data_IF_149989995460
#
_entry.id   IF_149989995460
#
_cell.length_a   1.000
_cell.length_b   1.000
_cell.length_c   1.000
_cell.angle_alpha   90.00
_cell.angle_beta   90.00
_cell.angle_gamma   90.00
#
_symmetry.space_group_name_H-M   'P 1'
#
loop_
_entity.id
_entity.type
_entity.pdbx_description
1 polymer ?
#
# COMPACT_ATOMS: atom_id res chain seq x y z
N UNK A 1 40.73 -20.40 -15.04
CA UNK A 1 41.04 -18.55 -15.38
C UNK A 1 39.29 -17.73 -14.36
N UNK A 2 39.37 -17.82 -13.30
CA UNK A 2 37.97 -17.47 -12.32
C UNK A 2 37.97 -15.95 -12.44
N UNK A 3 36.77 -15.20 -13.24
CA UNK A 3 36.69 -13.91 -13.06
C UNK A 3 36.28 -13.71 -11.64
N UNK A 4 37.45 -12.52 -11.82
CA UNK A 4 37.23 -11.44 -10.69
C UNK A 4 36.05 -11.16 -9.83
N UNK A 5 35.29 -11.71 -9.11
CA UNK A 5 34.14 -11.19 -8.35
C UNK A 5 34.19 -9.66 -8.45
N UNK A 6 33.70 -8.71 -9.07
CA UNK A 6 33.98 -7.22 -9.08
C UNK A 6 32.58 -7.36 -7.85
N UNK A 7 33.18 -7.28 -6.89
CA UNK A 7 32.32 -6.96 -5.63
C UNK A 7 32.20 -5.03 -5.38
N UNK A 8 30.77 -4.81 -5.46
CA UNK A 8 30.91 -3.24 -5.00
C UNK A 8 30.43 -3.22 -3.36
N UNK A 9 31.64 -2.22 -3.19
CA UNK A 9 31.16 -1.73 -1.66
C UNK A 9 30.18 -0.96 -1.87
N UNK A 10 28.95 -1.26 -0.95
CA UNK A 10 27.74 -0.70 -0.65
C UNK A 10 27.78 0.44 0.79
N UNK A 11 28.46 -0.55 1.53
CA UNK A 11 28.50 0.24 3.11
C UNK A 11 29.83 -0.59 3.56
N UNK A 12 30.25 -0.06 4.38
CA UNK A 12 31.64 -1.01 4.85
C UNK A 12 30.78 -2.22 5.44
N UNK A 13 31.05 -3.26 5.04
CA UNK A 13 31.21 -4.95 5.32
C UNK A 13 29.92 -5.23 4.82
N UNK A 14 29.54 -4.86 3.62
CA UNK A 14 28.06 -4.91 3.04
C UNK A 14 28.35 -4.57 1.29
N UNK A 15 28.77 -5.69 0.53
CA UNK A 15 29.29 -6.04 -0.65
C UNK A 15 27.85 -6.50 -1.94
N UNK A 16 27.86 -6.07 -2.73
CA UNK A 16 26.87 -6.62 -3.98
C UNK A 16 28.26 -7.96 -5.07
N UNK A 17 27.69 -8.46 -4.75
CA UNK A 17 28.36 -9.54 -5.82
C UNK A 17 27.25 -9.88 -6.93
N UNK A 18 27.97 -10.03 -8.21
CA UNK A 18 27.97 -10.38 -9.59
C UNK A 18 27.57 -9.41 -10.45
N UNK A 19 26.70 -7.81 -10.32
CA UNK A 19 26.13 -6.92 -10.59
C UNK A 19 25.90 -5.47 -10.16
N UNK A 20 26.71 -4.58 -10.95
CA UNK A 20 26.69 -3.13 -10.47
C UNK A 20 25.20 -2.42 -10.14
N UNK A 21 24.13 -2.46 -10.78
CA UNK A 21 23.13 -2.24 -10.26
C UNK A 21 22.70 -2.96 -9.96
N UNK A 22 22.01 -2.86 -8.28
CA UNK A 22 20.97 -3.24 -7.34
C UNK A 22 19.74 -2.53 -7.70
N UNK A 23 19.00 -3.53 -7.63
CA UNK A 23 17.43 -3.19 -7.12
C UNK A 23 16.94 -1.93 -6.14
N UNK A 24 16.18 -1.09 -5.68
CA UNK A 24 15.72 -0.92 -4.80
C UNK A 24 15.83 -0.99 -3.65
N UNK A 25 15.15 -2.62 -3.59
CA UNK A 25 14.87 -3.64 -3.02
C UNK A 25 16.53 -4.12 -1.92
N UNK A 26 17.11 -4.27 -3.57
CA UNK A 26 18.73 -4.42 -2.63
C UNK A 26 19.31 -3.79 -1.99
N UNK A 27 19.39 -2.09 -2.24
CA UNK A 27 20.03 -1.74 -1.97
C UNK A 27 19.17 -1.23 -0.14
N UNK A 28 17.40 -1.19 -0.07
CA UNK A 28 17.12 -1.53 1.51
C UNK A 28 17.77 -2.66 2.01
N UNK A 29 18.23 -4.12 1.56
CA UNK A 29 18.57 -4.86 2.11
C UNK A 29 19.85 -4.96 2.58
N UNK A 30 20.44 -4.07 1.59
CA UNK A 30 22.03 -3.77 2.16
C UNK A 30 22.05 -2.83 3.36
N UNK A 31 21.02 -1.79 3.48
CA UNK A 31 20.86 -1.16 3.92
C UNK A 31 20.86 -1.48 5.76
N UNK A 32 20.03 -2.02 5.62
CA UNK A 32 19.85 -3.14 6.91
C UNK A 32 20.72 -4.13 7.16
N UNK A 33 21.53 -4.59 6.46
CA UNK A 33 22.92 -5.73 7.01
C UNK A 33 23.60 -4.18 7.46
N UNK A 34 24.12 -3.48 6.77
CA UNK A 34 25.09 -2.44 7.20
C UNK A 34 24.94 -2.07 8.86
N UNK A 35 23.68 -2.06 9.31
CA UNK A 35 23.39 -1.60 10.50
C UNK A 35 23.14 -2.83 11.19
N UNK A 36 23.25 -4.03 11.32
CA UNK A 36 23.58 -5.21 11.67
C UNK A 36 22.66 -5.92 12.51
N UNK A 37 23.02 -7.02 13.44
CA UNK A 37 21.93 -7.39 13.80
C UNK A 37 20.75 -7.00 14.57
N UNK A 38 19.32 -7.08 14.05
CA UNK A 38 18.42 -6.65 15.25
C UNK A 38 17.78 -5.17 14.27
N UNK A 39 18.73 -4.73 13.24
CA UNK A 39 17.97 -3.77 12.48
C UNK A 39 16.83 -4.10 11.43
N UNK A 40 16.29 -3.76 11.07
CA UNK A 40 15.07 -3.62 10.40
C UNK A 40 15.14 -2.17 9.71
N UNK A 41 14.27 -2.15 8.40
CA UNK A 41 13.76 -0.88 7.52
C UNK A 41 12.09 -0.52 8.39
N UNK A 42 12.46 0.79 8.29
CA UNK A 42 11.47 1.65 9.29
C UNK A 42 10.24 2.73 8.94
N UNK A 43 9.28 3.35 9.42
CA UNK A 43 9.40 4.85 9.05
C UNK A 43 8.68 4.93 7.23
N UNK A 44 9.26 5.81 6.23
CA UNK A 44 9.08 5.86 4.80
C UNK A 44 9.66 5.28 4.30
N UNK A 45 10.50 4.28 4.58
CA UNK A 45 11.51 3.34 4.22
C UNK A 45 10.47 2.29 3.83
N UNK A 46 10.11 2.08 5.32
CA UNK A 46 8.98 0.83 5.23
C UNK A 46 7.78 0.51 4.84
N UNK A 47 7.00 1.98 4.94
CA UNK A 47 6.03 2.28 4.26
C UNK A 47 5.53 2.23 2.39
N UNK A 48 6.72 2.26 2.06
CA UNK A 48 7.34 2.15 0.83
C UNK A 48 7.27 0.69 0.53
N UNK A 49 8.23 -0.41 0.94
CA UNK A 49 8.23 -1.36 1.03
C UNK A 49 6.79 -2.06 0.75
N UNK A 50 5.53 -1.35 2.31
CA UNK A 50 4.74 -2.05 1.95
C UNK A 50 3.71 -1.78 1.18
N UNK A 51 4.44 -0.70 0.36
CA UNK A 51 2.82 0.02 -1.11
C UNK A 51 2.63 0.74 0.05
N UNK A 52 2.23 1.31 1.17
CA UNK A 52 1.30 1.93 1.58
C UNK A 52 1.79 3.42 1.47
N UNK A 53 2.90 4.23 0.93
CA UNK A 53 3.26 5.47 0.55
C UNK A 53 4.07 4.84 -0.67
N UNK A 54 4.43 6.09 -1.62
CA UNK A 54 5.47 5.96 -2.46
C UNK A 54 6.73 6.40 -1.64
N UNK A 55 7.77 5.83 -2.31
CA UNK A 55 9.01 5.68 -1.59
C UNK A 55 9.17 8.09 -1.80
N UNK A 56 10.04 8.32 -0.81
CA UNK A 56 10.51 8.88 -0.97
C UNK A 56 11.99 9.46 -1.48
N UNK A 57 12.60 10.75 -1.74
CA UNK A 57 14.19 10.78 -2.64
C UNK A 57 14.76 10.59 -1.21
N UNK A 58 14.31 10.65 -0.02
CA UNK A 58 15.21 10.93 0.93
C UNK A 58 16.20 9.43 1.80
N UNK A 59 16.83 10.07 2.55
CA UNK A 59 17.90 8.51 3.03
C UNK A 59 16.92 7.62 3.45
N UNK A 60 17.87 5.96 3.36
CA UNK A 60 16.82 5.04 3.75
C UNK A 60 17.03 5.23 5.00
N UNK A 61 15.83 4.61 5.83
CA UNK A 61 15.27 4.97 7.20
C UNK A 61 15.15 3.11 7.70
N UNK A 62 16.08 2.93 8.85
CA UNK A 62 16.34 1.69 9.59
C UNK A 62 15.97 2.13 11.19
N UNK A 63 15.63 1.24 11.77
CA UNK A 63 15.70 1.51 13.43
C UNK A 63 16.25 0.34 14.07
N UNK A 64 16.78 0.49 14.81
CA UNK A 64 18.40 -0.61 15.43
C UNK A 64 17.67 -0.38 16.93
N UNK A 65 18.44 -1.60 17.46
CA UNK A 65 18.18 -1.79 19.57
C UNK A 65 19.03 -0.72 19.72
N UNK A 66 18.16 0.19 20.87
CA UNK A 66 19.30 1.07 21.48
C UNK A 66 20.57 1.15 21.93
N UNK A 67 20.56 -0.61 21.86
CA UNK A 67 21.87 -0.78 22.81
C UNK A 67 23.45 -0.88 21.15
N UNK A 68 22.69 -0.72 20.48
CA UNK A 68 23.60 -0.71 18.71
C UNK A 68 24.73 0.38 18.63
N UNK A 69 25.90 0.12 19.05
CA UNK A 69 26.71 1.05 18.81
C UNK A 69 26.43 1.76 17.38
N UNK A 70 25.91 1.73 16.48
CA UNK A 70 26.33 2.32 15.27
C UNK A 70 26.09 3.40 14.84
N UNK A 71 27.15 4.15 14.07
CA UNK A 71 27.41 5.57 14.06
C UNK A 71 26.24 5.97 12.31
N UNK A 72 26.34 7.43 12.23
CA UNK A 72 25.68 7.79 10.97
C UNK A 72 26.81 6.86 10.03
N UNK A 73 25.69 6.62 8.79
CA UNK A 73 26.06 6.32 7.90
C UNK A 73 25.38 7.00 6.64
N UNK A 74 26.39 7.10 5.44
CA UNK A 74 26.00 8.30 4.11
C UNK A 74 24.36 7.60 3.64
N UNK A 75 23.49 8.51 3.13
CA UNK A 75 22.41 7.75 3.06
C UNK A 75 21.39 6.89 3.77
N UNK A 76 21.71 6.89 4.91
CA UNK A 76 20.72 6.43 5.73
C UNK A 76 20.55 7.23 7.21
N UNK A 77 18.97 7.18 7.44
CA UNK A 77 18.56 7.72 8.90
C UNK A 77 18.42 6.67 9.61
N UNK A 78 18.80 6.84 10.92
CA UNK A 78 19.14 5.59 11.81
C UNK A 78 18.23 6.22 12.88
N UNK A 79 17.39 5.34 13.07
CA UNK A 79 16.40 5.68 14.54
C UNK A 79 16.58 4.33 15.39
N UNK A 80 16.63 4.68 16.64
CA UNK A 80 17.11 3.95 17.79
C UNK A 80 15.65 3.82 18.91
N UNK A 81 15.44 2.43 19.03
CA UNK A 81 14.20 2.37 19.79
C UNK A 81 14.96 1.48 20.91
N UNK A 82 14.46 1.71 22.41
CA UNK A 82 14.33 0.79 23.81
C UNK A 82 13.08 0.11 23.29
N UNK A 83 12.28 -0.20 22.61
CA UNK A 83 11.24 -0.57 22.75
C UNK A 83 10.50 -1.42 20.87
N UNK A 84 11.56 -2.24 20.93
CA UNK A 84 11.73 -2.92 19.13
C UNK A 84 10.96 -4.35 19.99
N UNK A 85 9.93 -4.44 19.43
CA UNK A 85 9.76 -6.08 20.27
C UNK A 85 9.15 -7.18 18.68
N UNK A 86 9.85 -8.04 19.47
CA UNK A 86 9.81 -9.17 18.12
C UNK A 86 8.21 -9.23 17.53
N UNK A 87 7.34 -9.31 17.90
CA UNK A 87 6.51 -8.74 17.39
C UNK A 87 5.90 -6.95 16.56
N UNK A 88 7.05 -6.62 16.37
CA UNK A 88 6.92 -5.44 15.66
C UNK A 88 7.73 -5.62 14.39
N UNK A 89 8.09 -6.60 14.34
CA UNK A 89 8.96 -6.50 13.07
C UNK A 89 8.56 -8.19 12.23
N UNK A 90 8.87 -7.92 11.31
CA UNK A 90 8.79 -9.04 10.34
C UNK A 90 9.45 -9.18 9.29
N UNK A 91 9.66 -10.11 8.06
CA UNK A 91 9.84 -10.06 6.78
C UNK A 91 9.01 -9.68 5.76
N UNK A 92 9.71 -8.67 4.73
CA UNK A 92 8.99 -8.82 3.06
C UNK A 92 9.89 -8.81 2.35
N UNK A 93 9.63 -9.83 1.51
CA UNK A 93 10.79 -9.57 0.06
C UNK A 93 12.38 -10.13 0.44
N UNK A 94 12.07 -10.82 1.81
CA UNK A 94 13.58 -11.47 2.42
C UNK A 94 14.00 -10.62 3.18
N UNK A 95 13.33 -8.99 3.02
CA UNK A 95 14.42 -7.65 3.85
C UNK A 95 13.24 -7.84 5.50
N UNK A 96 13.97 -7.50 6.26
CA UNK A 96 13.34 -7.17 7.54
C UNK A 96 13.08 -5.72 7.92
N UNK A 97 11.73 -5.64 8.11
CA UNK A 97 10.86 -4.66 7.89
C UNK A 97 9.77 -4.51 8.89
N UNK A 98 9.78 -3.16 9.97
CA UNK A 98 8.50 -3.15 10.63
C UNK A 98 7.43 -3.59 10.42
N UNK A 99 6.32 -4.18 11.06
CA UNK A 99 5.17 -4.41 11.12
C UNK A 99 3.85 -3.45 10.23
N UNK A 100 3.12 -3.40 9.23
CA UNK A 100 2.10 -2.49 8.40
C UNK A 100 1.86 -1.69 10.17
N UNK A 101 1.37 -2.65 11.39
CA UNK A 101 0.99 -1.47 12.21
C UNK A 101 2.17 -0.85 13.00
N UNK A 102 3.08 -1.36 13.53
CA UNK A 102 4.19 -0.79 13.54
C UNK A 102 4.83 0.75 12.71
N UNK A 103 5.08 0.03 11.69
CA UNK A 103 5.23 1.19 10.73
C UNK A 103 4.30 2.16 10.60
N UNK A 104 2.85 2.63 10.42
CA UNK A 104 2.01 3.34 10.93
C UNK A 104 2.26 3.89 11.72
N UNK A 105 2.70 3.53 13.52
CA UNK A 105 3.22 3.90 14.32
C UNK A 105 4.43 4.73 14.23
N UNK A 106 5.24 4.22 13.65
CA UNK A 106 6.66 5.02 13.43
C UNK A 106 6.21 6.44 12.37
N UNK A 107 5.59 6.28 11.17
CA UNK A 107 4.89 7.36 10.29
C UNK A 107 4.50 8.78 11.22
N UNK A 108 3.64 8.45 12.44
CA UNK A 108 3.20 9.73 13.21
C UNK A 108 3.87 10.63 13.80
N UNK A 109 5.49 9.81 13.55
CA UNK A 109 6.50 11.22 15.02
C UNK A 109 6.98 11.67 13.69
N UNK A 110 6.79 11.32 12.28
CA UNK A 110 7.34 12.25 11.13
C UNK A 110 6.57 12.75 9.66
N UNK A 111 5.41 12.85 10.08
CA UNK A 111 4.32 12.93 9.11
C UNK A 111 2.97 13.65 9.65
N UNK A 112 2.36 14.86 8.94
CA UNK A 112 1.31 15.37 9.52
C UNK A 112 0.06 14.20 9.73
N UNK A 113 -0.31 14.75 10.29
CA UNK A 113 -2.31 13.69 10.37
C UNK A 113 -2.72 13.85 9.36
N UNK A 114 -3.26 13.98 8.52
CA UNK A 114 -3.65 14.16 7.07
C UNK A 114 -2.88 13.18 6.25
N UNK A 115 -1.51 13.07 6.05
CA UNK A 115 -0.80 11.92 5.67
C UNK A 115 -0.72 10.59 5.99
N UNK A 116 -1.00 10.41 7.96
CA UNK A 116 -0.90 9.40 8.62
C UNK A 116 -2.47 8.71 8.11
N UNK A 117 -3.58 9.62 7.89
CA UNK A 117 -4.72 9.03 7.63
C UNK A 117 -4.82 8.15 6.15
N UNK A 118 -3.92 8.83 5.00
CA UNK A 118 -4.12 8.59 3.75
C UNK A 118 -3.23 7.15 3.74
N UNK A 119 -2.19 7.12 5.08
CA UNK A 119 -1.07 5.59 4.28
C UNK A 119 -2.10 4.79 5.37
N UNK A 120 -3.13 4.78 6.60
CA UNK A 120 -4.25 3.82 6.81
C UNK A 120 -4.31 3.22 5.80
N UNK A 121 -5.70 4.16 4.59
CA UNK A 121 -6.57 3.76 3.94
C UNK A 121 -6.39 2.79 3.40
N UNK A 122 -4.55 3.32 2.80
CA UNK A 122 -3.68 2.60 1.75
C UNK A 122 -3.41 1.49 2.25
N UNK A 123 -3.17 1.28 3.75
CA UNK A 123 -3.24 -0.10 4.28
C UNK A 123 -4.54 -1.31 3.64
N UNK A 124 -5.83 -0.47 4.69
CA UNK A 124 -6.28 -1.18 4.39
C UNK A 124 -6.82 -2.07 3.56
N UNK A 125 -6.75 -0.49 1.70
CA UNK A 125 -6.64 -1.07 0.78
C UNK A 125 -5.72 -2.57 0.61
N UNK A 126 -4.45 -2.29 0.68
CA UNK A 126 -3.46 -3.61 0.62
C UNK A 126 -4.05 -4.47 1.82
N UNK A 127 -4.72 -4.38 2.51
CA UNK A 127 -5.43 -5.51 3.41
C UNK A 127 -4.27 -5.80 4.28
N UNK A 128 -3.60 -4.43 5.07
CA UNK A 128 -2.66 -4.80 5.71
C UNK A 128 -3.14 -5.15 7.23
N UNK A 129 -2.78 -5.75 7.97
CA UNK A 129 -3.29 -5.44 9.43
C UNK A 129 -2.50 -4.40 10.37
N UNK A 130 -2.73 -3.12 10.52
CA UNK A 130 -2.09 -2.34 10.84
C UNK A 130 -3.14 -1.79 12.42
N UNK A 131 -3.81 -2.96 12.86
CA UNK A 131 -4.15 -3.03 14.35
C UNK A 131 -5.21 -1.79 14.18
N UNK A 132 -5.35 -1.38 15.73
CA UNK A 132 -6.28 -0.46 16.13
C UNK A 132 -5.75 1.03 15.90
N UNK A 133 -6.16 1.40 15.41
CA UNK A 133 -5.39 2.82 15.44
C UNK A 133 -6.07 4.21 15.88
N UNK A 134 -5.42 4.70 17.15
CA UNK A 134 -5.93 6.00 17.82
C UNK A 134 -5.97 6.95 17.17
N UNK A 135 -7.43 7.48 17.20
CA UNK A 135 -7.80 8.96 16.81
C UNK A 135 -7.94 8.49 14.90
N UNK A 136 -7.79 7.41 14.32
CA UNK A 136 -8.15 7.01 12.83
C UNK A 136 -9.34 6.28 13.15
N UNK A 137 -10.89 6.90 12.47
CA UNK A 137 -12.27 6.12 12.62
C UNK A 137 -12.08 5.65 11.14
N UNK A 138 -11.86 4.44 10.59
CA UNK A 138 -12.26 3.54 9.70
C UNK A 138 -12.96 4.88 8.82
N UNK A 139 -13.10 4.78 7.93
CA UNK A 139 -14.12 5.50 6.87
C UNK A 139 -15.80 4.54 6.67
N UNK A 140 -16.50 5.07 7.85
CA UNK A 140 -17.69 4.45 7.81
C UNK A 140 -18.46 5.19 6.60
N UNK A 141 -18.20 6.04 5.89
CA UNK A 141 -19.04 5.96 4.78
C UNK A 141 -18.78 5.26 3.76
N UNK A 142 -17.43 5.15 3.30
CA UNK A 142 -17.03 3.66 2.15
C UNK A 142 -18.14 2.57 2.81
N UNK A 143 -17.72 2.00 4.14
CA UNK A 143 -18.57 0.50 4.70
C UNK A 143 -19.96 0.94 4.39
N UNK A 144 -20.29 2.21 4.34
CA UNK A 144 -21.67 2.36 3.99
C UNK A 144 -22.30 2.40 2.99
N UNK A 145 -21.44 2.94 1.60
CA UNK A 145 -21.96 2.76 0.43
C UNK A 145 -21.31 1.81 -0.10
N UNK A 146 -20.91 0.71 0.71
CA UNK A 146 -20.49 -0.54 0.17
C UNK A 146 -21.68 -1.28 0.68
N UNK A 147 -22.47 -1.24 1.50
CA UNK A 147 -23.50 -1.48 2.03
C UNK A 147 -24.80 -1.38 1.55
N UNK A 148 -24.80 0.12 1.14
CA UNK A 148 -25.63 0.62 0.17
C UNK A 148 -25.46 -0.21 -1.17
N UNK A 149 -24.93 -0.35 -2.33
CA UNK A 149 -24.85 -1.04 -3.60
C UNK A 149 -25.55 -1.99 -3.29
N UNK A 150 -24.49 -3.54 -2.56
CA UNK A 150 -25.12 -4.51 -1.75
C UNK A 150 -26.40 -4.51 -2.10
N UNK A 151 -27.17 -3.54 -0.97
CA UNK A 151 -28.60 -3.53 -0.88
C UNK A 151 -29.35 -3.19 -1.96
N UNK A 152 -28.87 -2.47 -2.86
CA UNK A 152 -29.59 -1.79 -4.39
C UNK A 152 -29.59 -3.30 -5.21
N UNK A 153 -28.57 -3.93 -4.94
CA UNK A 153 -28.19 -5.23 -5.71
C UNK A 153 -29.77 -6.25 -5.87
N UNK A 154 -29.65 -6.26 -4.24
CA UNK A 154 -30.51 -7.66 -3.66
C UNK A 154 -32.18 -6.52 -4.15
N UNK A 155 -32.42 -5.59 -3.91
CA UNK A 155 -33.22 -4.89 -3.94
C UNK A 155 -34.12 -4.87 -5.40
N UNK A 156 -33.18 -5.08 -6.60
CA UNK A 156 -33.36 -4.58 -8.17
C UNK A 156 -33.19 -5.80 -8.57
N UNK A 157 -33.05 -6.66 -8.41
CA UNK A 157 -32.59 -8.13 -8.32
C UNK A 157 -31.33 -8.05 -9.72
N UNK A 158 -30.27 -7.02 -8.80
CA UNK A 158 -29.46 -7.42 -9.99
C UNK A 158 -28.13 -8.81 -9.66
N UNK A 159 -27.22 -8.78 -10.72
CA UNK A 159 -27.09 -9.64 -9.73
C UNK A 159 -25.81 -9.36 -8.75
N UNK A 160 -25.52 -10.08 -8.32
CA UNK A 160 -24.69 -9.91 -7.17
C UNK A 160 -22.71 -9.57 -6.94
N UNK A 161 -21.90 -8.46 -7.23
CA UNK A 161 -20.60 -8.84 -7.34
C UNK A 161 -19.88 -9.17 -5.93
N UNK A 162 -18.35 -9.46 -6.55
CA UNK A 162 -17.99 -9.96 -5.65
C UNK A 162 -17.41 -8.89 -5.24
N UNK A 163 -16.95 -8.83 -3.65
CA UNK A 163 -16.68 -7.49 -2.93
C UNK A 163 -15.57 -7.61 -2.20
N UNK A 164 -14.86 -6.56 -2.78
CA UNK A 164 -13.54 -6.41 -2.51
C UNK A 164 -12.43 -7.60 -2.74
N UNK A 165 -12.79 -7.20 -4.06
CA UNK A 165 -12.37 -8.71 -4.86
C UNK A 165 -10.75 -8.26 -5.79
N UNK A 166 -10.05 -9.36 -5.62
CA UNK A 166 -8.52 -9.24 -6.23
C UNK A 166 -8.36 -9.77 -7.78
N UNK A 167 -7.97 -8.91 -8.49
CA UNK A 167 -7.86 -9.29 -10.23
C UNK A 167 -6.16 -8.82 -10.20
N UNK A 168 -5.75 -10.18 -10.34
CA UNK A 168 -4.20 -9.66 -10.52
C UNK A 168 -3.21 -9.16 -9.51
N UNK A 169 -2.60 -7.82 -9.44
CA UNK A 169 -1.79 -6.89 -8.22
C UNK A 169 -2.68 -6.04 -7.46
N UNK A 170 -4.13 -5.89 -8.26
CA UNK A 170 -5.26 -5.18 -7.92
C UNK A 170 -6.24 -5.27 -7.27
N UNK A 171 -6.93 -4.65 -6.28
CA UNK A 171 -8.14 -4.42 -5.54
C UNK A 171 -9.29 -3.61 -6.04
N UNK A 172 -10.08 -4.59 -6.04
CA UNK A 172 -11.73 -3.26 -6.70
C UNK A 172 -12.45 -3.60 -5.43
N UNK A 173 -13.18 -2.52 -5.69
CA UNK A 173 -14.42 -2.12 -4.61
C UNK A 173 -15.84 -3.46 -4.76
N UNK A 174 -16.12 -3.60 -5.83
CA UNK A 174 -17.04 -4.49 -7.00
C UNK A 174 -16.83 -5.51 -8.11
N UNK A 175 -16.97 -5.93 -8.29
CA UNK A 175 -16.50 -7.03 -9.06
C UNK A 175 -17.55 -7.87 -10.25
N UNK A 176 -17.82 -7.67 -11.00
CA UNK A 176 -18.78 -8.94 -11.88
C UNK A 176 -17.60 -9.44 -13.13
N UNK A 177 -17.04 -10.11 -12.76
CA UNK A 177 -16.09 -11.14 -13.21
C UNK A 177 -16.71 -11.61 -14.65
N UNK A 178 -17.54 -11.98 -14.66
CA UNK A 178 -18.28 -12.60 -15.79
C UNK A 178 -19.05 -11.89 -17.19
N UNK A 179 -19.07 -10.16 -16.42
CA UNK A 179 -19.25 -9.06 -17.05
C UNK A 179 -17.99 -8.30 -17.44
N UNK A 180 -17.00 -8.51 -17.42
CA UNK A 180 -15.89 -7.53 -17.30
C UNK A 180 -15.92 -6.40 -16.67
N UNK A 181 -16.81 -6.22 -15.74
CA UNK A 181 -17.08 -5.07 -15.13
C UNK A 181 -16.39 -4.72 -13.64
N UNK A 182 -16.19 -3.55 -13.78
CA UNK A 182 -15.79 -3.44 -11.92
C UNK A 182 -16.02 -1.82 -11.94
N UNK A 183 -16.92 -2.05 -10.30
CA UNK A 183 -17.51 -0.83 -9.86
C UNK A 183 -16.41 -0.30 -8.70
N UNK A 184 -16.30 1.09 -8.83
CA UNK A 184 -15.40 1.62 -7.77
C UNK A 184 -16.25 2.67 -6.85
N UNK A 185 -16.28 3.08 -5.41
CA UNK A 185 -17.14 3.98 -4.55
C UNK A 185 -16.07 4.74 -4.18
N UNK A 186 -16.27 6.03 -5.04
CA UNK A 186 -15.01 7.23 -4.37
C UNK A 186 -15.82 7.89 -3.52
N UNK A 187 -15.13 7.94 -1.96
CA UNK A 187 -15.78 8.88 -1.17
C UNK A 187 -15.20 10.00 -1.12
N UNK A 188 -15.84 11.54 -1.29
CA UNK A 188 -15.72 13.03 -1.40
C UNK A 188 -14.35 12.92 -0.73
N UNK A 189 -13.25 12.71 -0.22
CA UNK A 189 -12.01 12.77 0.28
C UNK A 189 -10.47 12.80 -0.81
N UNK A 190 -10.80 12.59 -1.51
CA UNK A 190 -9.58 12.07 -2.64
C UNK A 190 -9.76 14.05 -3.20
N UNK A 191 -8.33 14.25 -2.43
CA UNK A 191 -7.81 15.60 -3.34
C UNK A 191 -6.20 14.68 -3.61
N UNK A 192 -6.05 13.96 -4.84
CA UNK A 192 -4.99 13.22 -5.28
C UNK A 192 -3.56 14.34 -5.49
N UNK A 193 -2.88 13.66 -4.97
CA UNK A 193 -1.27 14.21 -5.10
C UNK A 193 -1.29 14.24 -7.01
N UNK A 194 -0.50 14.54 -8.19
CA UNK A 194 -0.63 14.60 -9.36
C UNK A 194 0.19 13.19 -9.63
N UNK A 195 1.43 12.23 -8.57
CA UNK A 195 1.24 11.03 -8.62
C UNK A 195 0.23 9.69 -7.73
N UNK A 196 -0.72 10.31 -7.42
CA UNK A 196 -1.77 9.38 -7.40
C UNK A 196 -2.75 9.58 -8.90
N UNK A 197 -2.71 10.23 -9.42
CA UNK A 197 -3.27 10.57 -10.53
C UNK A 197 -3.12 9.85 -11.76
N UNK A 198 -1.49 9.88 -11.73
CA UNK A 198 -1.11 9.17 -12.75
C UNK A 198 -0.63 7.78 -12.09
N UNK A 199 -0.51 7.17 -11.05
CA UNK A 199 -0.85 5.50 -10.70
C UNK A 199 -2.03 5.11 -10.95
N UNK A 200 -3.35 5.82 -10.84
CA UNK A 200 -4.43 5.58 -11.07
C UNK A 200 -4.77 5.56 -12.12
N UNK A 201 -4.43 6.24 -13.11
CA UNK A 201 -4.59 6.17 -14.86
C UNK A 201 -3.94 4.93 -15.38
N UNK A 202 -2.69 4.45 -14.93
CA UNK A 202 -2.07 3.31 -15.29
C UNK A 202 -2.51 2.23 -14.85
N UNK A 203 -2.67 2.08 -13.30
CA UNK A 203 -3.91 1.11 -13.03
C UNK A 203 -5.43 0.65 -14.03
N UNK A 204 -5.94 2.02 -14.29
CA UNK A 204 -7.74 1.75 -14.97
C UNK A 204 -6.86 1.51 -16.45
N UNK A 205 -5.79 1.59 -17.12
CA UNK A 205 -5.28 1.06 -18.48
C UNK A 205 -4.75 -0.15 -18.45
N UNK A 206 -4.51 -0.84 -16.88
CA UNK A 206 -4.18 -2.36 -17.36
C UNK A 206 -5.35 -3.00 -16.81
N UNK A 207 -6.20 -2.63 -15.79
CA UNK A 207 -7.47 -2.95 -15.96
C UNK A 207 -8.26 -3.44 -17.12
N UNK A 208 -8.09 -2.38 -18.23
CA UNK A 208 -8.48 -2.36 -19.52
C UNK A 208 -8.63 -3.64 -20.48
N UNK A 209 -7.27 -3.48 -20.01
CA UNK A 209 -6.11 -4.68 -20.88
C UNK A 209 -6.18 -5.86 -20.50
N UNK A 210 -6.71 -6.00 -19.42
CA UNK A 210 -7.17 -7.48 -19.00
C UNK A 210 -8.12 -7.50 -19.19
N UNK A 211 -9.41 -6.83 -19.99
CA UNK A 211 -11.10 -7.04 -20.53
C UNK A 211 -11.89 -6.19 -19.56
N UNK A 212 -11.48 -5.58 -18.73
CA UNK A 212 -12.25 -4.68 -17.43
C UNK A 212 -12.44 -3.30 -17.92
N UNK A 213 -13.91 -3.29 -18.22
CA UNK A 213 -14.50 -1.85 -17.75
C UNK A 213 -14.36 -1.53 -16.36
N UNK A 214 -13.90 -0.63 -15.53
CA UNK A 214 -13.55 0.43 -14.55
C UNK A 214 -14.17 1.02 -14.38
N UNK A 215 -15.47 1.73 -13.57
CA UNK A 215 -16.43 2.92 -13.54
C UNK A 215 -16.09 3.39 -11.42
N UNK A 216 -15.84 4.48 -11.59
CA UNK A 216 -16.57 5.36 -10.70
C UNK A 216 -17.80 5.67 -9.86
N UNK A 217 -18.52 5.61 -9.11
CA UNK A 217 -19.88 6.34 -8.30
C UNK A 217 -19.33 7.09 -7.13
N UNK A 218 -19.48 8.69 -7.49
CA UNK A 218 -19.99 8.96 -6.22
C UNK A 218 -20.92 8.63 -5.11
N UNK A 219 -20.56 8.75 -3.46
CA UNK A 219 -21.32 8.84 -2.64
C UNK A 219 -23.05 9.22 -3.34
N UNK A 220 -22.81 10.54 -3.70
CA UNK A 220 -24.46 11.28 -4.51
C UNK A 220 -25.19 10.55 -5.48
N UNK A 221 -24.29 9.47 -6.57
CA UNK A 221 -24.73 8.95 -6.98
C UNK A 221 -25.66 7.28 -6.45
N UNK A 222 -24.99 6.88 -6.05
CA UNK A 222 -24.98 5.80 -5.19
C UNK A 222 -26.55 5.61 -4.26
N UNK A 223 -26.32 7.08 -3.55
CA UNK A 223 -27.57 7.37 -3.23
C UNK A 223 -29.00 7.41 -3.51
N UNK A 224 -29.14 8.05 -4.86
CA UNK A 224 -30.01 7.81 -5.72
C UNK A 224 -30.27 6.18 -6.25
N UNK A 225 -31.03 5.64 -5.14
CA UNK A 225 -30.82 3.62 -5.55
C UNK A 225 -31.60 3.77 -7.20
N UNK A 226 -33.20 3.94 -7.60
CA UNK A 226 -33.55 3.43 -8.41
C UNK A 226 -32.80 4.11 -10.04
N UNK A 227 -31.87 5.30 -9.65
CA UNK A 227 -31.40 5.60 -10.67
C UNK A 227 -29.97 4.89 -11.12
N UNK A 228 -29.28 4.71 -9.92
CA UNK A 228 -28.06 3.51 -9.96
C UNK A 228 -28.20 2.18 -10.61
N UNK A 229 -29.47 1.91 -9.83
CA UNK A 229 -29.78 0.40 -10.19
C UNK A 229 -29.78 0.52 -11.63
N UNK A 230 -30.86 1.63 -12.22
CA UNK A 230 -30.83 1.24 -13.97
C UNK A 230 -29.64 1.63 -14.43
N UNK A 231 -29.04 2.65 -14.02
CA UNK A 231 -27.38 2.53 -15.00
C UNK A 231 -26.49 1.48 -14.50
N UNK A 232 -26.27 0.67 -13.48
CA UNK A 232 -26.30 -0.63 -13.07
C UNK A 232 -26.43 -1.71 -13.90
N UNK A 233 -28.08 -1.78 -14.33
CA UNK A 233 -28.64 -3.15 -15.08
C UNK A 233 -28.30 -2.63 -16.54
N UNK A 234 -28.05 -1.36 -17.30
CA UNK A 234 -27.39 -1.13 -18.22
C UNK A 234 -25.98 -1.38 -18.70
N UNK A 235 -25.41 -1.38 -17.50
CA UNK A 235 -23.49 -1.52 -17.66
C UNK A 235 -23.73 -2.85 -17.96
N UNK A 236 -24.47 -3.37 -16.67
CA UNK A 236 -24.28 -4.86 -16.58
C UNK A 236 -25.05 -6.42 -18.42
N UNK A 237 -25.77 -5.06 -18.99
CA UNK A 237 -26.43 -5.44 -20.28
C UNK A 237 -27.61 -6.25 -19.52
N UNK A 238 -28.25 -5.87 -18.65
CA UNK A 238 -29.45 -6.59 -18.44
C UNK A 238 -30.26 -5.83 -18.84
N UNK A 239 -31.43 -6.43 -19.57
CA UNK A 239 -32.92 -5.42 -20.13
C UNK A 239 -34.14 -5.87 -19.05
#
# INVERSE_FOLDING_TARGET
MYARDASIVFYRGVYAVGHPRISREGRWLAAVLACGPGAVLSHRTAAALWGIRPQSSGPIEVTVPATSGRSKRPGLLIHRSTCLDPSDTTRTQGIPVTTAARTISDLRRVLAPNQIDAAIRWAEVLRLDVGAQPGYAPDLARSELERMVLRICRRHRLPMPEVNARLGPYWVDFLWRDRGVIIETDSYRYHGTRYAFESDRKRDVQLRLMGFTCLRFTHRQVSDADAFAATLAAILGLE
#
